data_IF_790777333670
#
_entry.id   IF_790777333670
#
_cell.length_a   1.000
_cell.length_b   1.000
_cell.length_c   1.000
_cell.angle_alpha   90.00
_cell.angle_beta   90.00
_cell.angle_gamma   90.00
#
_symmetry.space_group_name_H-M   'P 1'
#
loop_
_entity.id
_entity.type
_entity.pdbx_description
1 polymer ?
#
# COMPACT_ATOMS: atom_id res chain seq x y z
N UNK A 1 7.19 -7.46 -12.90
CA UNK A 1 6.80 -7.76 -11.67
C UNK A 1 6.26 -6.58 -10.97
N UNK A 2 4.70 -6.71 -10.86
CA UNK A 2 4.24 -5.63 -9.56
C UNK A 2 3.57 -6.42 -8.28
N UNK A 3 4.33 -5.68 -7.08
CA UNK A 3 4.46 -5.93 -5.91
C UNK A 3 3.44 -4.87 -4.96
N UNK A 4 2.19 -5.28 -4.28
CA UNK A 4 1.54 -4.91 -3.55
C UNK A 4 1.43 -5.40 -2.16
N UNK A 5 0.92 -4.65 -1.14
CA UNK A 5 0.08 -5.43 0.40
C UNK A 5 -0.72 -4.73 0.42
N UNK A 6 -1.09 -6.19 1.09
CA UNK A 6 -2.77 -6.29 1.21
C UNK A 6 -2.79 -6.77 2.55
N UNK A 7 -4.86 -6.59 3.13
CA UNK A 7 -4.42 -7.22 4.41
C UNK A 7 -3.78 -6.26 5.64
N UNK A 8 -3.78 -5.50 5.24
CA UNK A 8 -2.75 -4.29 6.85
C UNK A 8 -3.77 -4.14 7.37
N UNK A 9 -3.01 -4.12 8.63
CA UNK A 9 -3.89 -4.21 10.26
C UNK A 9 -4.19 -2.38 10.23
N UNK A 10 -4.83 -2.26 11.19
CA UNK A 10 -5.66 -1.02 10.75
C UNK A 10 -4.81 -0.03 11.93
N UNK A 11 -3.86 -0.61 12.48
CA UNK A 11 -2.98 0.25 12.91
C UNK A 11 -1.59 0.55 11.98
N UNK A 12 -1.42 -0.28 10.83
CA UNK A 12 0.11 -0.22 9.80
C UNK A 12 -0.58 1.24 9.54
N UNK A 13 1.42 1.84 9.53
CA UNK A 13 1.01 3.75 8.88
C UNK A 13 1.21 3.39 7.50
N UNK A 14 0.56 2.14 6.61
CA UNK A 14 0.84 2.41 5.62
C UNK A 14 -1.16 2.11 4.91
N UNK A 15 -1.47 2.78 6.36
CA UNK A 15 -3.04 2.88 5.83
C UNK A 15 -3.53 4.49 5.98
N UNK A 16 -2.21 5.05 6.65
CA UNK A 16 -2.48 6.67 6.09
C UNK A 16 -1.30 7.11 4.76
N UNK A 17 -2.55 7.49 3.94
CA UNK A 17 -0.99 7.59 2.58
C UNK A 17 -0.31 9.14 2.45
N UNK A 18 -0.33 10.10 4.14
CA UNK A 18 0.76 11.08 4.28
C UNK A 18 1.66 10.57 5.20
N UNK A 19 1.97 9.30 5.26
CA UNK A 19 2.58 8.52 6.81
C UNK A 19 4.07 8.76 5.65
N UNK A 20 5.24 8.89 6.14
CA UNK A 20 6.77 8.70 5.86
C UNK A 20 6.48 7.27 5.10
N UNK A 21 6.19 6.42 6.10
CA UNK A 21 6.20 5.06 5.91
C UNK A 21 5.83 4.69 4.33
N UNK A 22 4.20 4.96 3.87
CA UNK A 22 3.92 4.89 2.62
C UNK A 22 4.53 5.63 1.74
N UNK A 23 5.46 6.53 1.80
CA UNK A 23 6.31 7.24 0.71
C UNK A 23 6.95 6.66 0.55
N UNK A 24 7.80 5.96 1.66
CA UNK A 24 8.97 5.00 1.58
C UNK A 24 8.89 3.56 0.65
N UNK A 25 7.49 3.12 0.60
CA UNK A 25 7.32 1.98 -0.03
C UNK A 25 7.21 2.36 -1.27
N UNK A 26 6.43 3.34 -1.79
CA UNK A 26 6.34 3.61 -3.02
C UNK A 26 7.20 4.07 -3.62
N UNK A 27 8.26 4.75 -2.66
CA UNK A 27 9.37 5.49 -3.82
C UNK A 27 10.13 4.01 -4.08
N UNK A 28 10.14 2.83 -3.25
CA UNK A 28 11.05 1.41 -3.91
C UNK A 28 9.94 0.60 -4.62
N UNK A 29 8.93 1.13 -5.40
CA UNK A 29 8.17 0.47 -6.41
C UNK A 29 6.67 -0.31 -5.50
N UNK A 30 6.86 -0.49 -4.83
CA UNK A 30 5.62 -1.43 -3.80
C UNK A 30 4.13 -0.33 -3.86
N UNK A 31 3.36 -1.15 -4.14
CA UNK A 31 2.13 -0.50 -4.08
C UNK A 31 1.04 -0.77 -2.82
N UNK A 32 -0.13 -0.37 -2.74
CA UNK A 32 -0.48 -0.58 -1.31
C UNK A 32 -1.94 -0.48 -1.73
N UNK A 33 -2.54 -1.46 -1.45
CA UNK A 33 -4.02 -1.78 -2.05
C UNK A 33 -5.24 -1.14 -0.62
N UNK A 34 -5.78 -0.82 -0.71
CA UNK A 34 -7.06 0.32 -0.46
C UNK A 34 -8.40 -1.15 -0.22
N UNK A 35 -8.87 -0.87 0.13
CA UNK A 35 -10.28 -1.38 0.07
C UNK A 35 -11.03 -1.30 -0.70
N UNK A 36 -12.06 -2.46 -1.69
CA UNK A 36 -12.33 -2.16 -2.96
C UNK A 36 -11.55 -1.64 -3.90
N UNK A 37 -10.73 -1.59 -4.37
CA UNK A 37 -9.24 -1.67 -5.72
C UNK A 37 -9.40 -3.06 -6.13
N UNK A 38 -9.85 -2.86 -7.21
CA UNK A 38 -9.97 -4.09 -8.19
C UNK A 38 -8.33 -4.24 -9.16
N UNK A 39 -7.93 -5.49 -9.11
CA UNK A 39 -6.85 -5.23 -10.06
C UNK A 39 -7.13 -6.53 -11.09
N UNK A 40 -6.97 -5.81 -12.18
CA UNK A 40 -6.94 -7.11 -13.56
C UNK A 40 -6.11 -7.45 -13.09
N UNK A 41 -5.93 -8.86 -13.35
CA UNK A 41 -4.87 -9.70 -13.11
C UNK A 41 -4.65 -10.14 -14.81
#
# INVERSE_FOLDING_TARGET
TRIAFTHLNHTNPLCDPRSPEFENVVSMGFGVLMDDYAIDI
#
